data_IF_854522818642
#
_entry.id   IF_854522818642
#
_cell.length_a   1.000
_cell.length_b   1.000
_cell.length_c   1.000
_cell.angle_alpha   90.00
_cell.angle_beta   90.00
_cell.angle_gamma   90.00
#
_symmetry.space_group_name_H-M   'P 1'
#
loop_
_entity.id
_entity.type
_entity.pdbx_description
1 polymer ?
#
# COMPACT_ATOMS: atom_id res chain seq x y z
N UNK A 1 10.13 6.16 -2.29
CA UNK A 1 10.89 5.17 -1.58
C UNK A 1 10.65 5.84 -0.06
N UNK A 2 10.82 7.40 -0.07
CA UNK A 2 11.22 7.57 1.23
C UNK A 2 9.78 7.70 2.33
N UNK A 3 8.40 7.88 1.61
CA UNK A 3 7.47 8.08 2.26
C UNK A 3 7.41 6.00 2.27
N UNK A 4 8.27 4.90 2.23
CA UNK A 4 7.92 3.68 2.09
C UNK A 4 8.80 3.07 3.70
N UNK A 5 9.92 3.48 3.47
CA UNK A 5 11.11 2.86 4.11
C UNK A 5 11.86 3.65 4.73
N UNK A 6 11.25 5.37 5.02
CA UNK A 6 11.84 6.05 5.55
C UNK A 6 12.96 6.98 5.12
N UNK A 7 13.42 7.84 5.02
CA UNK A 7 14.42 8.86 5.07
C UNK A 7 15.42 8.58 4.99
N UNK A 8 16.08 7.97 6.18
CA UNK A 8 17.63 7.65 6.35
C UNK A 8 17.84 6.00 5.58
N UNK A 9 16.86 5.14 5.23
CA UNK A 9 17.53 4.39 4.44
C UNK A 9 17.01 4.35 3.10
N UNK A 10 16.13 5.41 2.61
CA UNK A 10 16.14 6.13 1.16
C UNK A 10 17.02 6.66 0.48
N UNK A 11 18.22 7.26 1.40
CA UNK A 11 19.06 8.02 1.22
C UNK A 11 20.32 7.17 1.42
N UNK A 12 20.65 6.52 2.05
CA UNK A 12 21.59 5.32 1.78
C UNK A 12 21.54 4.78 0.55
N UNK A 13 20.31 4.05 -0.22
CA UNK A 13 20.21 3.10 -1.24
C UNK A 13 20.72 3.90 -2.35
N UNK A 14 20.24 5.16 -2.22
CA UNK A 14 19.95 5.71 -3.30
C UNK A 14 21.68 6.68 -3.55
N UNK A 15 22.25 6.86 -2.70
CA UNK A 15 23.53 7.86 -2.24
C UNK A 15 24.58 7.31 -1.80
N UNK A 16 24.41 6.13 -1.01
CA UNK A 16 25.60 5.08 -1.08
C UNK A 16 25.73 4.04 -1.91
N UNK A 17 25.02 3.87 -2.92
CA UNK A 17 24.28 2.63 -3.97
C UNK A 17 24.45 1.37 -2.99
N UNK A 18 23.80 1.18 -1.50
CA UNK A 18 23.89 0.13 -0.84
C UNK A 18 22.85 -0.87 -1.27
N UNK A 19 23.32 -1.82 -1.67
CA UNK A 19 22.54 -2.50 -2.44
C UNK A 19 21.48 -3.57 -1.07
N UNK A 20 20.06 -3.67 -1.30
CA UNK A 20 19.26 -4.24 -0.11
C UNK A 20 18.95 -5.55 -0.58
N UNK A 21 18.75 -6.36 0.62
CA UNK A 21 18.79 -7.92 0.64
C UNK A 21 16.99 -8.13 0.86
N UNK A 22 16.42 -9.43 0.29
CA UNK A 22 14.83 -9.38 0.95
C UNK A 22 14.62 -9.23 2.50
N UNK A 23 15.51 -9.93 3.37
CA UNK A 23 14.94 -9.73 4.77
C UNK A 23 15.15 -7.93 5.57
N UNK A 24 15.66 -7.28 4.74
CA UNK A 24 16.32 -5.97 4.95
C UNK A 24 15.28 -5.24 4.14
N UNK A 25 14.58 -5.42 3.22
CA UNK A 25 13.47 -5.60 2.43
C UNK A 25 11.77 -5.79 2.99
N UNK A 26 11.80 -6.52 3.37
CA UNK A 26 11.04 -6.43 4.77
C UNK A 26 11.00 -5.80 5.99
N UNK A 27 12.21 -5.74 6.43
CA UNK A 27 11.87 -4.97 7.55
C UNK A 27 11.82 -3.57 7.72
N UNK A 28 12.38 -3.21 6.81
CA UNK A 28 12.40 -1.62 6.33
C UNK A 28 10.41 -1.54 5.79
N UNK A 29 9.99 -2.39 5.54
CA UNK A 29 8.70 -1.98 4.71
C UNK A 29 8.79 -1.98 3.23
N UNK A 30 9.54 -2.20 2.63
CA UNK A 30 9.74 -2.00 1.20
C UNK A 30 8.81 -2.98 0.92
N UNK A 31 8.70 -4.39 0.78
CA UNK A 31 8.14 -5.33 0.65
C UNK A 31 6.81 -6.27 2.12
N UNK A 32 5.59 -6.39 1.23
CA UNK A 32 4.78 -7.13 2.92
C UNK A 32 5.27 -8.53 3.36
N UNK A 33 5.53 -9.38 2.25
CA UNK A 33 6.09 -10.97 2.47
C UNK A 33 7.18 -11.24 1.59
N UNK A 34 8.37 -12.14 2.39
CA UNK A 34 8.71 -12.87 1.69
C UNK A 34 8.44 -14.32 1.37
N UNK A 35 8.59 -15.06 -0.08
CA UNK A 35 8.31 -16.08 -0.11
C UNK A 35 9.14 -17.27 -1.26
N UNK A 36 9.18 -17.93 -1.32
CA UNK A 36 10.08 -18.94 -2.35
C UNK A 36 9.95 -18.34 -3.86
N UNK A 37 10.93 -18.36 -4.36
CA UNK A 37 11.23 -18.31 -6.12
C UNK A 37 10.25 -18.77 -6.79
N UNK A 38 9.59 -20.04 -6.10
CA UNK A 38 8.84 -21.24 -7.23
C UNK A 38 7.58 -20.65 -6.98
N UNK A 39 7.22 -20.23 -5.38
CA UNK A 39 5.75 -20.27 -4.86
C UNK A 39 5.44 -18.44 -5.16
N UNK A 40 6.34 -17.39 -5.86
CA UNK A 40 6.06 -16.19 -5.92
C UNK A 40 4.81 -15.48 -7.07
N UNK A 41 4.56 -16.32 -8.17
CA UNK A 41 3.37 -16.03 -8.76
C UNK A 41 2.15 -16.71 -7.98
N UNK A 42 1.94 -18.04 -7.58
CA UNK A 42 1.19 -18.55 -7.07
C UNK A 42 0.53 -17.71 -5.50
N UNK A 43 1.55 -17.14 -5.00
CA UNK A 43 1.28 -16.03 -3.93
C UNK A 43 0.81 -15.03 -4.42
N UNK A 44 1.47 -14.30 -4.84
CA UNK A 44 0.77 -13.02 -5.88
C UNK A 44 -0.60 -13.24 -6.40
N UNK A 45 -1.15 -14.15 -7.30
CA UNK A 45 -2.47 -14.77 -7.46
C UNK A 45 -3.24 -14.71 -6.26
N UNK A 46 -2.90 -15.18 -5.44
CA UNK A 46 -3.73 -15.71 -4.49
C UNK A 46 -4.17 -14.61 -3.97
N UNK A 47 -3.53 -13.76 -3.46
CA UNK A 47 -3.86 -12.29 -3.03
C UNK A 47 -4.88 -11.31 -4.18
N UNK A 48 -4.52 -11.38 -5.68
CA UNK A 48 -5.22 -11.01 -6.75
C UNK A 48 -6.41 -11.82 -6.45
N UNK A 49 -6.28 -13.01 -6.25
CA UNK A 49 -8.06 -13.59 -6.16
C UNK A 49 -8.68 -13.21 -5.17
N UNK A 50 -8.22 -12.95 -3.71
CA UNK A 50 -8.74 -12.05 -2.83
C UNK A 50 -8.88 -10.86 -3.11
N UNK A 51 -8.89 -9.86 -3.47
CA UNK A 51 -8.95 -8.58 -3.91
C UNK A 51 -10.30 -8.19 -4.81
N UNK A 52 -10.04 -9.59 -6.45
CA UNK A 52 -10.68 -9.53 -7.16
C UNK A 52 -12.39 -10.03 -6.68
N UNK A 53 -12.13 -10.47 -5.26
CA UNK A 53 -13.82 -11.10 -4.95
C UNK A 53 -14.72 -10.44 -4.42
N UNK A 54 -13.99 -9.05 -4.12
CA UNK A 54 -14.64 -7.95 -3.14
C UNK A 54 -15.29 -6.67 -4.09
N UNK A 55 -16.43 -5.82 -3.60
CA UNK A 55 -16.88 -5.10 -4.42
C UNK A 55 -15.83 -4.17 -5.08
N UNK A 56 -15.66 -3.80 -6.34
CA UNK A 56 -14.95 -2.92 -7.06
C UNK A 56 -14.93 -1.82 -6.66
N UNK A 57 -16.56 -1.15 -6.70
CA UNK A 57 -16.56 0.18 -6.24
C UNK A 57 -16.14 0.55 -4.30
N UNK A 58 -16.20 -0.27 -3.96
CA UNK A 58 -15.60 -0.04 -2.35
C UNK A 58 -14.14 -0.08 -2.14
N UNK A 59 -13.06 -1.66 -3.08
CA UNK A 59 -11.85 -1.32 -2.69
C UNK A 59 -11.43 0.15 -3.64
N UNK A 60 -11.73 0.18 -4.70
CA UNK A 60 -11.37 1.62 -5.79
C UNK A 60 -11.20 2.94 -4.84
N UNK A 61 -12.52 3.08 -4.09
CA UNK A 61 -12.82 4.18 -3.30
C UNK A 61 -11.76 4.51 -1.77
N UNK A 62 -11.93 2.89 -1.63
CA UNK A 62 -10.59 2.72 -0.11
C UNK A 62 -9.58 2.79 -0.74
N UNK A 63 -9.04 2.57 -1.83
CA UNK A 63 -7.63 2.78 -2.35
C UNK A 63 -7.03 4.14 -2.55
N UNK A 64 -8.20 4.91 -3.73
CA UNK A 64 -7.71 6.68 -3.58
C UNK A 64 -8.20 7.46 -2.12
N UNK A 65 -8.65 7.17 -1.39
CA UNK A 65 -9.27 7.77 0.17
C UNK A 65 -8.38 7.24 0.79
N UNK A 66 -7.33 6.63 1.21
CA UNK A 66 -6.09 6.35 1.67
C UNK A 66 -5.03 7.03 0.96
N UNK A 67 -5.05 6.47 -0.42
CA UNK A 67 -3.81 7.59 -1.12
C UNK A 67 -3.80 9.00 -1.34
N UNK A 68 -5.09 9.43 -1.30
CA UNK A 68 -5.27 11.10 -0.97
C UNK A 68 -4.89 11.56 0.62
N UNK A 69 -5.70 10.84 1.37
CA UNK A 69 -5.74 11.20 2.86
C UNK A 69 -4.27 11.23 3.38
N UNK A 70 -3.36 10.50 2.55
CA UNK A 70 -1.97 10.59 3.22
C UNK A 70 -1.17 11.98 3.38
N UNK A 71 -1.27 12.79 2.36
CA UNK A 71 -1.05 14.29 1.73
C UNK A 71 -1.42 15.53 2.55
N UNK A 72 -2.81 15.29 3.52
CA UNK A 72 -3.63 15.96 3.99
C UNK A 72 -3.46 15.87 5.84
N UNK A 73 -3.94 17.00 5.71
CA UNK A 73 -4.10 17.36 7.35
C UNK A 73 -5.36 16.17 7.79
N UNK A 74 -4.73 15.86 9.19
CA UNK A 74 -5.65 14.81 9.69
C UNK A 74 -7.45 15.12 9.53
N UNK A 75 -7.64 16.56 9.83
CA UNK A 75 -9.29 16.54 10.28
C UNK A 75 -10.08 16.53 8.36
N UNK A 76 -9.22 16.85 7.51
CA UNK A 76 -9.47 17.02 6.39
C UNK A 76 -9.93 15.15 6.05
N UNK A 77 -8.39 14.67 6.03
CA UNK A 77 -8.30 13.33 5.96
C UNK A 77 -9.82 12.49 6.22
N UNK A 78 -9.87 12.81 7.37
CA UNK A 78 -11.35 12.21 8.21
C UNK A 78 -12.82 12.67 7.48
N UNK A 79 -12.44 13.51 7.20
CA UNK A 79 -13.57 14.63 6.23
C UNK A 79 -13.72 13.86 4.96
N UNK A 80 -12.80 13.85 4.27
CA UNK A 80 -12.60 12.96 2.79
C UNK A 80 -12.90 11.44 3.21
N UNK A 81 -12.63 10.49 4.55
CA UNK A 81 -13.22 8.92 4.65
C UNK A 81 -14.67 9.34 4.65
N UNK A 82 -15.10 10.36 6.01
CA UNK A 82 -16.88 9.89 5.49
C UNK A 82 -17.09 10.09 4.39
N UNK A 83 -16.80 11.05 3.26
CA UNK A 83 -17.63 11.39 2.34
C UNK A 83 -17.37 10.42 1.43
N UNK A 84 -16.49 9.51 1.21
CA UNK A 84 -16.45 8.94 0.33
C UNK A 84 -17.18 7.30 0.83
N UNK A 85 -17.20 7.29 1.71
CA UNK A 85 -17.78 6.16 2.62
C UNK A 85 -19.59 6.69 2.30
N UNK A 86 -20.02 7.81 2.52
CA UNK A 86 -21.49 7.92 2.67
C UNK A 86 -21.85 7.81 0.60
N UNK A 87 -20.44 8.07 0.22
CA UNK A 87 -21.14 7.40 -1.31
C UNK A 87 -21.61 6.57 -1.58
N UNK A 88 -20.40 5.52 -0.96
CA UNK A 88 -20.22 3.84 -1.31
C UNK A 88 -21.98 3.76 -0.93
N UNK A 89 -22.11 3.73 0.36
CA UNK A 89 -23.58 3.70 0.90
C UNK A 89 -24.90 4.00 0.18
N UNK A 90 -24.83 5.17 -0.47
CA UNK A 90 -25.71 5.73 -1.22
C UNK A 90 -26.32 5.50 -2.36
N UNK A 91 -25.31 4.70 -2.90
CA UNK A 91 -25.39 4.54 -4.49
C UNK A 91 -25.55 2.98 -4.54
N UNK A 92 -25.97 2.08 -3.20
CA UNK A 92 -26.66 0.76 -3.17
C UNK A 92 -28.18 0.74 -3.37
#
# INVERSE_FOLDING_TARGET
>A
LSRNIGLGESMNMLLANSPMNAQRALSVGLVHRLVSKKSLLDEGFAVAEVLAALDPRSIASAKQTIQTGLDMPIDQGIGLERRETAKLISSR
#
